data_IF_351517015935
#
_entry.id   IF_351517015935
#
_cell.length_a   1.000
_cell.length_b   1.000
_cell.length_c   1.000
_cell.angle_alpha   90.00
_cell.angle_beta   90.00
_cell.angle_gamma   90.00
#
_symmetry.space_group_name_H-M   'P 1'
#
loop_
_entity.id
_entity.type
_entity.pdbx_description
1 polymer ?
#
# COMPACT_ATOMS: atom_id res chain seq x y z
N UNK A 1 -20.64 25.18 66.24
CA UNK A 1 -19.49 24.74 65.37
C UNK A 1 -19.31 23.34 65.16
N UNK A 2 -20.16 22.61 64.35
CA UNK A 2 -19.83 21.29 64.04
C UNK A 2 -19.89 21.66 62.41
N UNK A 3 -18.72 21.48 61.51
CA UNK A 3 -19.07 21.44 59.89
C UNK A 3 -19.37 20.04 59.26
N UNK A 4 -20.33 20.00 58.59
CA UNK A 4 -20.83 18.79 57.85
C UNK A 4 -19.78 18.52 56.56
N UNK A 5 -19.03 17.32 56.50
CA UNK A 5 -18.43 17.05 55.71
C UNK A 5 -19.03 16.48 54.46
N UNK A 6 -19.48 17.07 53.60
CA UNK A 6 -20.39 16.24 52.68
C UNK A 6 -19.66 15.49 51.52
N UNK A 7 -18.98 14.33 51.35
CA UNK A 7 -18.45 13.91 50.31
C UNK A 7 -19.11 13.35 49.22
N UNK A 8 -19.05 14.41 47.92
CA UNK A 8 -20.21 14.02 46.81
C UNK A 8 -18.73 13.28 45.85
N UNK A 9 -18.85 12.06 45.89
CA UNK A 9 -18.46 10.57 44.96
C UNK A 9 -19.10 10.97 43.53
N UNK A 10 -17.86 11.74 42.89
CA UNK A 10 -18.16 12.08 41.46
C UNK A 10 -17.56 10.89 40.81
N UNK A 11 -18.61 10.05 40.26
CA UNK A 11 -18.97 9.12 39.46
C UNK A 11 -18.24 9.34 37.87
N UNK A 12 -16.81 8.58 38.02
CA UNK A 12 -15.99 8.71 36.63
C UNK A 12 -16.73 8.22 35.63
N UNK A 13 -17.46 8.32 34.53
CA UNK A 13 -17.46 7.66 33.54
C UNK A 13 -16.48 8.01 32.93
N UNK A 14 -15.57 6.57 32.71
CA UNK A 14 -14.90 6.08 31.54
C UNK A 14 -15.60 6.07 30.23
N UNK A 15 -15.04 7.24 29.38
CA UNK A 15 -15.70 7.51 28.32
C UNK A 15 -14.48 7.00 27.78
N UNK A 16 -14.58 5.19 27.06
CA UNK A 16 -13.73 4.53 26.48
C UNK A 16 -14.07 5.29 24.58
N UNK A 17 -13.21 6.49 24.38
CA UNK A 17 -13.24 6.54 22.79
C UNK A 17 -12.80 5.57 22.61
N UNK A 18 -12.64 4.85 22.24
CA UNK A 18 -12.11 3.97 21.03
C UNK A 18 -11.73 5.03 19.80
N UNK A 19 -10.48 5.32 19.70
CA UNK A 19 -10.53 6.33 18.59
C UNK A 19 -10.20 5.18 17.37
N UNK A 20 -11.25 5.13 16.53
CA UNK A 20 -11.24 4.63 15.25
C UNK A 20 -10.25 5.15 14.73
N UNK A 21 -8.77 5.00 14.30
CA UNK A 21 -8.02 4.62 13.20
C UNK A 21 -8.45 4.89 12.09
N UNK A 22 -9.56 5.38 11.64
CA UNK A 22 -10.15 5.39 10.03
C UNK A 22 -8.35 6.05 9.53
N UNK A 23 -7.46 5.24 9.02
CA UNK A 23 -6.25 5.43 8.29
C UNK A 23 -7.57 5.96 6.82
N UNK A 24 -7.07 7.39 7.21
CA UNK A 24 -7.74 7.87 5.67
C UNK A 24 -6.55 7.91 4.41
N UNK A 25 -7.28 6.99 3.55
CA UNK A 25 -6.01 7.34 2.34
C UNK A 25 -5.95 8.97 1.58
N UNK A 26 -4.71 9.17 2.00
CA UNK A 26 -3.89 10.49 1.82
C UNK A 26 -3.17 10.60 0.56
N UNK A 27 -4.13 10.87 -0.63
CA UNK A 27 -3.33 11.31 -1.94
C UNK A 27 -3.44 12.84 -2.22
N UNK A 28 -2.14 12.60 -2.95
CA UNK A 28 -1.23 13.77 -3.27
C UNK A 28 -1.08 13.61 -4.60
N UNK A 29 -0.45 14.86 -5.43
CA UNK A 29 0.05 14.80 -6.33
C UNK A 29 1.20 16.16 -6.44
N UNK A 30 2.26 15.24 -6.95
CA UNK A 30 3.75 15.28 -7.49
C UNK A 30 4.31 15.43 -8.69
N UNK A 31 5.12 16.60 -9.29
CA UNK A 31 5.69 16.44 -10.48
C UNK A 31 6.52 15.18 -10.35
N UNK A 32 6.89 14.19 -11.92
CA UNK A 32 7.58 13.24 -11.49
C UNK A 32 8.90 13.28 -11.71
N UNK A 33 9.30 14.47 -12.13
CA UNK A 33 10.90 15.35 -11.44
C UNK A 33 10.88 15.39 -10.16
N UNK A 34 10.31 15.25 -9.11
CA UNK A 34 10.29 15.52 -7.75
C UNK A 34 10.13 14.08 -7.16
N UNK A 35 11.20 14.32 -6.03
CA UNK A 35 11.46 12.49 -5.27
C UNK A 35 9.88 12.29 -4.38
N UNK A 36 10.04 10.82 -4.84
CA UNK A 36 8.77 10.12 -4.06
C UNK A 36 8.94 10.03 -2.22
N UNK A 37 8.75 10.59 -1.63
CA UNK A 37 8.61 11.02 -0.16
C UNK A 37 8.11 9.42 0.22
N UNK A 38 9.24 9.09 1.28
CA UNK A 38 9.53 7.81 2.19
C UNK A 38 8.18 7.49 2.69
N UNK A 39 7.70 6.21 2.79
CA UNK A 39 6.36 5.56 3.00
C UNK A 39 5.25 5.90 1.74
N UNK A 40 5.60 6.95 0.78
CA UNK A 40 4.72 7.09 -0.57
C UNK A 40 5.08 5.66 -1.78
N UNK A 41 3.89 5.66 -2.52
CA UNK A 41 3.89 5.08 -3.73
C UNK A 41 3.03 5.54 -4.59
N UNK A 42 3.38 5.15 -5.74
CA UNK A 42 3.06 5.96 -7.20
C UNK A 42 1.91 5.20 -7.68
N UNK A 43 0.13 5.73 -7.77
CA UNK A 43 -0.83 5.06 -7.89
C UNK A 43 -1.24 5.04 -8.97
N UNK A 44 -0.94 6.31 -10.16
CA UNK A 44 -1.00 6.58 -11.13
C UNK A 44 -0.26 7.92 -11.75
N UNK A 45 -0.38 7.64 -12.85
CA UNK A 45 0.72 8.50 -13.76
C UNK A 45 -0.23 9.44 -15.07
N UNK A 46 -0.44 11.04 -14.80
CA UNK A 46 -1.30 11.46 -15.48
C UNK A 46 -0.46 12.53 -16.16
N UNK A 47 -0.80 13.75 -17.38
CA UNK A 47 -0.61 14.45 -17.67
C UNK A 47 -1.10 15.50 -17.01
N UNK A 48 -0.53 16.93 -17.00
CA UNK A 48 -1.00 17.93 -16.38
C UNK A 48 0.22 19.42 -16.91
N UNK A 49 -0.92 20.04 -16.94
CA UNK A 49 -0.10 21.69 -17.09
C UNK A 49 0.28 22.13 -15.97
N UNK A 50 0.38 21.35 -14.91
CA UNK A 50 1.06 22.12 -13.32
C UNK A 50 2.07 21.69 -13.53
N UNK A 51 3.19 21.04 -14.08
CA UNK A 51 4.15 20.36 -13.74
C UNK A 51 5.28 21.08 -14.70
N UNK A 52 5.20 22.01 -15.82
CA UNK A 52 6.18 22.68 -16.68
C UNK A 52 5.98 23.96 -16.41
N UNK A 53 7.50 25.05 -16.83
CA UNK A 53 7.93 25.86 -17.11
C UNK A 53 7.22 26.61 -18.34
N UNK A 54 5.78 27.25 -18.46
CA UNK A 54 5.09 27.96 -19.62
C UNK A 54 4.85 26.99 -20.59
N UNK A 55 3.21 26.54 -20.22
CA UNK A 55 2.74 25.99 -21.11
C UNK A 55 2.57 24.41 -21.67
N UNK A 56 3.46 23.58 -21.27
CA UNK A 56 3.94 22.15 -22.05
C UNK A 56 3.35 21.42 -21.11
N UNK A 57 2.31 20.84 -21.45
CA UNK A 57 1.85 19.79 -20.77
C UNK A 57 3.27 18.37 -20.16
N UNK A 58 2.76 18.52 -18.94
CA UNK A 58 3.89 17.64 -18.35
C UNK A 58 3.79 16.53 -17.54
N UNK A 59 4.15 15.37 -16.62
CA UNK A 59 3.71 14.38 -16.37
C UNK A 59 3.87 14.56 -14.84
N UNK A 60 2.63 13.80 -14.49
CA UNK A 60 2.35 14.32 -12.49
C UNK A 60 2.00 12.93 -12.20
N UNK A 61 2.51 12.73 -11.17
CA UNK A 61 1.74 11.16 -10.25
C UNK A 61 1.09 11.56 -9.22
N UNK A 62 0.54 10.71 -9.06
CA UNK A 62 -0.73 10.15 -7.86
C UNK A 62 -0.27 9.62 -7.01
N UNK A 63 0.40 10.59 -5.61
CA UNK A 63 0.60 9.60 -4.75
C UNK A 63 0.22 8.79 -3.77
N UNK A 64 0.50 7.83 -3.34
CA UNK A 64 -0.65 7.30 -1.58
C UNK A 64 0.21 7.60 -0.75
N UNK A 65 0.54 7.73 0.48
CA UNK A 65 0.93 7.24 1.75
C UNK A 65 0.47 5.82 2.21
N UNK A 66 1.05 4.76 2.54
CA UNK A 66 1.01 3.52 2.61
C UNK A 66 1.75 3.00 4.19
N UNK A 67 2.46 3.72 4.28
CA UNK A 67 3.18 3.16 5.77
C UNK A 67 2.62 2.60 6.77
N UNK A 68 1.69 3.36 7.20
CA UNK A 68 0.61 3.17 8.53
C UNK A 68 -0.68 1.99 8.16
N UNK A 69 -0.73 1.81 6.73
CA UNK A 69 -1.49 0.62 6.78
C UNK A 69 -1.33 -0.87 7.50
N UNK A 70 -2.22 -1.14 8.11
CA UNK A 70 -2.09 -2.37 8.85
C UNK A 70 -1.88 -3.21 8.27
N UNK A 71 -1.26 -4.67 8.48
CA UNK A 71 -0.90 -5.72 8.33
C UNK A 71 -2.28 -6.33 7.19
N UNK A 72 -1.83 -6.97 6.48
CA UNK A 72 -2.56 -7.50 5.10
C UNK A 72 -3.09 -6.71 4.08
N UNK A 73 -3.08 -5.11 4.65
CA UNK A 73 -3.75 -4.87 3.41
C UNK A 73 -3.22 -4.16 2.10
N UNK A 74 -3.94 -4.18 0.76
CA UNK A 74 -3.43 -4.38 -0.33
C UNK A 74 -3.46 -3.19 -1.08
N UNK A 75 -2.98 -2.67 -1.89
CA UNK A 75 -2.49 -1.68 -2.36
C UNK A 75 -2.09 -1.65 -3.96
N UNK A 76 -2.85 -0.81 -4.91
CA UNK A 76 -2.77 -0.68 -6.29
C UNK A 76 -1.35 0.31 -6.74
N UNK A 77 -0.21 0.03 -7.17
CA UNK A 77 0.87 0.75 -7.39
C UNK A 77 1.08 0.55 -9.03
N UNK A 78 2.02 1.52 -9.38
CA UNK A 78 2.91 1.95 -10.52
C UNK A 78 4.41 1.32 -10.63
N UNK A 79 4.92 0.16 -10.92
CA UNK A 79 6.34 0.06 -11.19
C UNK A 79 7.26 1.28 -11.44
N UNK A 80 7.07 2.30 -11.52
CA UNK A 80 7.88 3.62 -11.48
C UNK A 80 8.13 3.35 -9.93
N UNK A 81 7.27 3.24 -8.78
CA UNK A 81 7.58 3.36 -7.38
C UNK A 81 8.21 1.92 -6.67
N UNK A 82 9.54 1.95 -5.97
CA UNK A 82 9.92 0.80 -5.71
C UNK A 82 9.13 0.22 -4.45
N UNK A 83 8.95 -1.53 -4.70
CA UNK A 83 8.32 -1.67 -3.78
C UNK A 83 8.39 -1.32 -2.24
N UNK A 84 8.01 -0.96 -1.05
CA UNK A 84 8.11 -0.59 -0.34
C UNK A 84 8.69 -1.98 0.71
N UNK A 85 9.36 -2.11 1.97
CA UNK A 85 10.29 -2.66 2.63
C UNK A 85 8.40 -3.86 3.67
N UNK A 86 8.32 -4.67 3.70
CA UNK A 86 7.54 -5.72 4.05
C UNK A 86 6.18 -5.66 2.98
N UNK A 87 6.40 -5.08 1.82
CA UNK A 87 5.66 -5.87 0.75
C UNK A 87 5.72 -6.51 -0.05
N UNK A 88 4.86 -7.12 -0.74
CA UNK A 88 5.13 -8.23 -1.62
C UNK A 88 4.18 -7.83 -3.04
N UNK A 89 4.57 -8.07 -3.75
CA UNK A 89 3.39 -8.26 -5.31
C UNK A 89 3.12 -9.25 -5.21
N UNK A 90 1.42 -9.43 -5.32
CA UNK A 90 0.43 -10.48 -5.30
C UNK A 90 -0.26 -10.78 -7.03
N UNK A 91 -0.28 -9.76 -7.33
CA UNK A 91 -0.73 -9.67 -9.05
C UNK A 91 0.02 -8.50 -9.96
N UNK A 92 -0.30 -8.88 -11.12
CA UNK A 92 0.18 -7.55 -12.38
C UNK A 92 -1.03 -7.93 -13.26
N UNK A 93 -1.68 -6.35 -13.61
CA UNK A 93 -2.36 -6.36 -14.58
C UNK A 93 -2.51 -5.38 -15.53
N UNK A 94 -2.93 -5.46 -16.85
CA UNK A 94 -3.17 -4.07 -17.66
C UNK A 94 -3.65 -3.20 -17.02
N UNK A 95 -3.07 -1.71 -17.01
CA UNK A 95 -3.44 -0.47 -17.28
C UNK A 95 -3.39 0.82 -18.42
N UNK A 96 -4.04 1.77 -18.08
CA UNK A 96 -3.62 2.75 -18.62
C UNK A 96 -3.43 3.98 -17.59
N UNK A 97 -3.67 3.72 -16.07
CA UNK A 97 -2.61 4.70 -15.47
C UNK A 97 -1.94 4.57 -14.72
N UNK A 98 -0.77 3.53 -15.55
CA UNK A 98 0.54 3.93 -15.05
C UNK A 98 1.52 4.33 -15.85
N UNK A 99 1.00 5.09 -16.87
CA UNK A 99 1.24 5.94 -17.86
C UNK A 99 0.79 7.24 -18.24
N UNK A 100 1.64 8.48 -19.02
CA UNK A 100 0.93 9.26 -19.25
C UNK A 100 0.54 9.44 -20.51
N UNK A 101 0.04 8.43 -21.15
CA UNK A 101 -0.19 8.10 -22.64
C UNK A 101 -1.79 7.13 -22.59
N UNK A 102 -2.20 6.97 -23.81
CA UNK A 102 -3.11 6.10 -23.83
C UNK A 102 -2.52 4.78 -23.98
N UNK A 103 -1.45 4.20 -23.77
CA UNK A 103 -0.59 2.93 -23.80
C UNK A 103 -1.16 2.42 -22.55
N UNK A 104 -1.26 1.14 -22.71
CA UNK A 104 -1.22 0.32 -21.55
C UNK A 104 0.69 -0.19 -20.69
N UNK A 105 0.23 -0.06 -19.68
CA UNK A 105 1.66 0.01 -18.47
C UNK A 105 0.81 -1.17 -17.69
N UNK A 106 1.76 -1.69 -16.70
CA UNK A 106 1.88 -2.36 -15.70
C UNK A 106 1.02 -2.50 -14.48
N UNK A 107 0.23 -2.35 -13.84
CA UNK A 107 -0.03 -1.95 -12.35
C UNK A 107 0.22 -3.01 -11.91
N UNK A 108 0.78 -3.16 -10.23
CA UNK A 108 1.38 -4.26 -9.48
C UNK A 108 -0.10 -4.02 -8.36
N UNK A 109 -0.82 -5.32 -7.96
CA UNK A 109 -1.27 -5.24 -6.63
C UNK A 109 0.06 -5.84 -5.68
N UNK A 110 -0.12 -4.87 -4.60
CA UNK A 110 1.01 -5.65 -3.51
C UNK A 110 0.21 -5.50 -2.37
N UNK A 111 0.87 -6.59 -1.45
CA UNK A 111 -0.15 -6.70 -0.14
C UNK A 111 1.49 -6.66 0.87
N UNK A 112 0.73 -5.84 2.57
CA UNK A 112 1.54 -6.01 3.01
C UNK A 112 1.68 -7.48 4.31
N UNK A 113 2.89 -7.72 4.18
CA UNK A 113 3.22 -9.07 5.06
C UNK A 113 3.54 -8.74 6.46
N UNK A 114 4.46 -7.43 6.67
CA UNK A 114 4.93 -6.68 8.11
C UNK A 114 3.84 -7.09 9.05
N UNK A 115 3.99 -7.22 10.21
CA UNK A 115 3.23 -7.50 10.93
C UNK A 115 2.12 -8.71 11.02
N UNK A 116 2.37 -9.37 10.27
CA UNK A 116 1.16 -10.84 9.78
C UNK A 116 1.55 -11.65 11.27
N UNK A 117 0.55 -12.52 11.68
CA UNK A 117 1.26 -13.57 12.90
C UNK A 117 1.83 -14.50 12.49
N UNK A 118 2.79 -14.97 13.24
CA UNK A 118 3.37 -16.66 12.58
C UNK A 118 2.25 -17.78 12.40
N UNK A 119 2.63 -18.49 11.02
CA UNK A 119 1.90 -19.30 10.64
C UNK A 119 1.07 -18.71 9.60
N UNK A 120 0.68 -17.69 9.44
CA UNK A 120 0.32 -16.86 8.58
C UNK A 120 0.82 -17.11 7.00
N UNK A 121 -0.41 -17.28 5.89
CA UNK A 121 0.36 -17.79 4.49
C UNK A 121 -0.12 -16.14 3.49
N UNK A 122 0.59 -16.73 2.51
CA UNK A 122 0.26 -15.30 1.72
C UNK A 122 0.30 -16.24 0.15
N UNK A 123 -0.09 -15.94 -1.07
CA UNK A 123 0.05 -15.94 -2.04
C UNK A 123 0.94 -14.94 -3.31
N UNK A 124 1.67 -15.34 -3.39
CA UNK A 124 2.60 -14.15 -3.98
C UNK A 124 3.19 -14.09 -5.55
N UNK A 125 3.66 -13.42 -6.51
CA UNK A 125 4.52 -13.17 -7.39
C UNK A 125 6.05 -14.03 -7.06
N UNK A 126 6.13 -14.51 -8.19
CA UNK A 126 7.74 -15.18 -8.03
C UNK A 126 8.75 -13.96 -7.68
N UNK A 127 9.53 -13.91 -6.44
CA UNK A 127 10.31 -12.89 -6.26
C UNK A 127 11.33 -13.24 -5.92
N UNK A 128 13.24 -12.44 -6.50
CA UNK A 128 14.44 -12.82 -6.35
C UNK A 128 14.63 -13.02 -4.48
N UNK A 129 13.76 -12.15 -3.85
CA UNK A 129 13.97 -12.17 -2.25
C UNK A 129 13.04 -12.49 -1.59
N UNK A 130 12.54 -12.95 -0.38
CA UNK A 130 11.64 -13.64 0.30
C UNK A 130 11.62 -12.57 1.27
N UNK A 131 10.53 -11.70 1.95
CA UNK A 131 10.16 -11.22 3.11
C UNK A 131 11.19 -11.65 4.24
N UNK A 132 11.64 -11.11 5.04
CA UNK A 132 12.31 -11.77 6.71
C UNK A 132 11.55 -12.85 7.26
N UNK A 133 12.10 -13.60 7.95
CA UNK A 133 11.07 -15.19 7.94
C UNK A 133 10.12 -15.50 7.62
N UNK A 134 10.01 -15.67 6.12
CA UNK A 134 9.10 -16.29 5.10
C UNK A 134 9.70 -17.29 4.38
N UNK A 135 8.73 -18.42 4.13
CA UNK A 135 9.36 -19.57 3.28
C UNK A 135 8.27 -19.66 2.55
N UNK A 136 8.67 -20.11 1.22
CA UNK A 136 7.92 -21.33 -0.04
C UNK A 136 7.24 -22.40 0.81
N UNK A 137 6.24 -22.30 0.74
CA UNK A 137 5.74 -23.89 0.96
C UNK A 137 5.26 -24.52 -0.76
N UNK A 138 4.70 -23.48 -1.48
CA UNK A 138 3.70 -24.20 -2.50
C UNK A 138 4.08 -22.98 -3.56
N UNK A 139 3.70 -24.07 -4.89
CA UNK A 139 4.08 -23.36 -6.35
C UNK A 139 2.67 -23.42 -6.59
N UNK A 140 2.12 -22.80 -7.56
CA UNK A 140 0.82 -23.20 -8.16
C UNK A 140 0.84 -22.29 -9.56
N UNK A 141 0.32 -22.57 -10.54
CA UNK A 141 -0.12 -21.75 -11.85
C UNK A 141 -0.79 -21.17 -11.72
N UNK A 142 -0.96 -19.85 -12.34
CA UNK A 142 -2.24 -18.49 -12.68
C UNK A 142 -1.81 -17.93 -13.99
N UNK A 143 -2.86 -16.80 -13.84
CA UNK A 143 -2.80 -16.11 -14.76
C UNK A 143 -2.72 -14.85 -13.74
N UNK A 144 -2.14 -14.61 -12.83
CA UNK A 144 -1.77 -13.97 -12.07
C UNK A 144 -0.35 -13.60 -12.11
N UNK A 145 0.31 -12.29 -11.74
CA UNK A 145 1.59 -12.25 -11.71
C UNK A 145 2.15 -11.95 -13.40
N UNK A 146 1.39 -11.80 -14.63
CA UNK A 146 1.93 -11.18 -15.51
C UNK A 146 0.96 -10.55 -16.56
N UNK A 147 1.04 -9.52 -16.46
CA UNK A 147 0.41 -8.37 -17.05
C UNK A 147 -0.48 -8.39 -18.64
N UNK A 148 0.59 -9.62 -19.28
CA UNK A 148 -0.27 -9.63 -20.47
C UNK A 148 -1.43 -10.56 -20.42
N UNK A 149 -1.84 -11.17 -18.77
CA UNK A 149 -2.53 -12.51 -18.96
C UNK A 149 -2.30 -13.91 -18.81
N UNK A 150 -0.66 -14.12 -19.44
CA UNK A 150 -0.54 -14.82 -19.51
C UNK A 150 -0.02 -16.10 -18.34
N UNK A 151 -0.11 -17.38 -18.51
CA UNK A 151 0.10 -18.27 -17.97
C UNK A 151 1.53 -18.35 -17.34
N UNK A 152 1.32 -18.05 -15.48
CA UNK A 152 2.61 -17.42 -14.67
C UNK A 152 2.20 -18.95 -13.60
N UNK A 153 3.29 -18.66 -12.61
CA UNK A 153 3.28 -19.36 -11.47
C UNK A 153 2.87 -18.24 -10.13
N UNK A 154 2.49 -18.27 -9.18
CA UNK A 154 2.26 -17.92 -7.86
C UNK A 154 3.15 -18.86 -6.70
N UNK A 155 3.93 -18.22 -5.82
CA UNK A 155 4.25 -18.74 -4.55
C UNK A 155 3.11 -18.79 -3.75
N UNK A 156 3.08 -19.91 -3.00
CA UNK A 156 2.71 -19.59 -1.54
C UNK A 156 3.57 -19.91 -0.67
N UNK A 157 3.20 -18.65 0.60
CA UNK A 157 4.75 -18.31 1.33
C UNK A 157 3.77 -18.49 2.76
N UNK A 158 4.62 -19.21 3.64
CA UNK A 158 4.16 -19.00 4.98
C UNK A 158 5.16 -18.23 6.07
N UNK A 159 5.04 -17.54 6.90
CA UNK A 159 5.44 -16.65 8.40
C UNK A 159 5.76 -17.76 9.05
N UNK A 160 7.51 -18.51 9.31
CA UNK A 160 7.58 -19.04 10.30
C UNK A 160 7.62 -18.35 11.42
#
# INVERSE_FOLDING_TARGET
MKKGFFTKMTIAIFLLVTNSEFAISQKEYICSAGPIPPGWVVTEIKLCSCCGASSRTATQWVIEKIDERAPGSTQLICPTSSLPEGWVIIDKKKCTCCVASDDWATQWTIKKLEGLPQGSTALICPTEKLPLGWVVVDKNNCTCCDASGGSSTQWTIKKL
#
